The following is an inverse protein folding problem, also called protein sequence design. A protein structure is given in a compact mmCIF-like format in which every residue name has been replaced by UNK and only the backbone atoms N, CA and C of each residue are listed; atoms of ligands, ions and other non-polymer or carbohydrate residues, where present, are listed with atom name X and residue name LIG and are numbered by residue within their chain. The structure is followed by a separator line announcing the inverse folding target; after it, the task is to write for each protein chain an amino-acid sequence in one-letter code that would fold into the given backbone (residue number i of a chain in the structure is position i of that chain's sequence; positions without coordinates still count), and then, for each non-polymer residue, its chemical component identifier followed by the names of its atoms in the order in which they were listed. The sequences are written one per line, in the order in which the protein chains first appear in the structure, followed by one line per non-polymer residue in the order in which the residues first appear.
data_IF_812267577185
#
_entry.id   IF_812267577185
#
_cell.length_a   1.000
_cell.length_b   1.000
_cell.length_c   1.000
_cell.angle_alpha   90.00
_cell.angle_beta   90.00
_cell.angle_gamma   90.00
#
_symmetry.space_group_name_H-M   'P 1'
#
loop_
_entity.id
_entity.type
_entity.pdbx_description
1 polymer ?
#
# COMPACT_ATOMS: atom_id res chain seq x y z
N UNK A 1 48.19 28.27 11.16
CA UNK A 1 47.45 28.08 10.11
C UNK A 1 46.34 26.69 10.02
N UNK A 2 45.48 27.07 10.65
CA UNK A 2 44.48 26.05 10.64
C UNK A 2 43.52 25.79 9.65
N UNK A 3 44.04 24.42 8.78
CA UNK A 3 43.42 24.42 7.38
C UNK A 3 42.17 23.30 8.44
N UNK A 4 40.86 24.26 8.29
CA UNK A 4 39.27 23.51 8.45
C UNK A 4 38.71 23.22 6.94
N UNK A 5 38.91 21.60 6.88
CA UNK A 5 38.43 20.79 5.74
C UNK A 5 37.23 20.60 5.87
N UNK A 6 36.10 21.97 4.94
CA UNK A 6 34.97 21.59 5.28
C UNK A 6 34.63 20.75 4.14
N UNK A 7 35.06 19.34 4.41
CA UNK A 7 34.35 18.16 3.57
C UNK A 7 32.71 18.23 3.78
N UNK A 8 32.28 18.92 2.70
CA UNK A 8 31.05 19.35 2.16
C UNK A 8 30.16 17.56 2.58
N UNK A 9 29.42 17.15 3.06
CA UNK A 9 28.47 15.99 3.11
C UNK A 9 27.57 16.43 1.50
N UNK A 10 27.94 15.47 0.94
CA UNK A 10 27.40 15.16 -0.41
C UNK A 10 26.04 14.48 0.13
N UNK A 11 24.85 15.19 0.10
CA UNK A 11 23.74 14.06 0.32
C UNK A 11 23.92 13.21 -0.27
N UNK A 12 23.84 12.19 0.07
CA UNK A 12 23.68 10.90 -0.36
C UNK A 12 22.14 11.08 -1.52
N UNK A 13 22.07 10.90 -2.64
CA UNK A 13 21.47 10.68 -4.11
C UNK A 13 20.71 9.55 -3.20
N UNK A 14 19.47 9.33 -2.50
CA UNK A 14 18.77 8.02 -2.09
C UNK A 14 18.18 7.57 -3.78
N UNK A 15 19.11 5.87 -4.14
CA UNK A 15 18.36 5.30 -5.24
C UNK A 15 16.54 5.65 -5.33
N UNK A 16 16.11 5.18 -6.12
CA UNK A 16 15.04 4.94 -5.78
C UNK A 16 14.74 2.93 -6.40
N UNK A 17 13.05 2.51 -5.74
CA UNK A 17 13.26 1.16 -6.05
C UNK A 17 11.65 1.23 -7.05
N UNK A 18 11.37 0.78 -7.75
CA UNK A 18 10.73 0.22 -8.23
C UNK A 18 9.53 -0.91 -7.83
N UNK A 19 8.40 -0.71 -7.61
CA UNK A 19 7.77 -2.45 -7.46
C UNK A 19 6.88 -2.09 -8.45
N UNK A 20 7.44 -2.87 -10.07
CA UNK A 20 6.03 -3.03 -11.46
C UNK A 20 4.89 -3.78 -10.51
N UNK A 21 3.57 -3.18 -11.32
CA UNK A 21 2.36 -3.63 -11.24
C UNK A 21 1.63 -4.00 -12.41
N UNK A 22 2.76 -4.11 -13.77
CA UNK A 22 2.14 -4.85 -14.31
C UNK A 22 2.65 -6.47 -14.94
N UNK A 23 2.55 -7.01 -15.74
CA UNK A 23 2.60 -8.98 -15.78
C UNK A 23 4.00 -9.20 -14.88
N UNK A 24 5.49 -8.04 -15.17
CA UNK A 24 6.11 -8.69 -14.74
C UNK A 24 6.24 -8.70 -12.84
N UNK A 25 4.98 -8.70 -12.74
CA UNK A 25 4.90 -8.90 -10.75
C UNK A 25 4.34 -10.02 -10.88
N UNK A 26 4.69 -10.93 -9.95
CA UNK A 26 4.47 -12.59 -9.44
C UNK A 26 3.23 -12.09 -8.62
N UNK A 27 3.07 -11.04 -7.82
CA UNK A 27 1.93 -11.12 -6.25
C UNK A 27 1.70 -9.44 -6.46
N UNK A 28 0.81 -9.23 -7.28
CA UNK A 28 0.31 -8.03 -6.83
C UNK A 28 -0.78 -7.84 -5.46
N UNK A 29 -1.10 -8.82 -5.02
CA UNK A 29 -1.52 -8.41 -3.75
C UNK A 29 -0.56 -7.84 -2.34
N UNK A 30 0.42 -8.88 -2.06
CA UNK A 30 1.55 -8.76 -1.28
C UNK A 30 2.35 -7.16 -2.11
N UNK A 31 2.46 -7.07 -2.89
CA UNK A 31 3.30 -6.04 -3.00
C UNK A 31 2.49 -4.58 -2.93
N UNK A 32 0.84 -4.28 -3.02
CA UNK A 32 0.94 -3.71 -2.10
C UNK A 32 0.84 -3.90 -0.40
N UNK A 33 0.49 -4.79 0.10
CA UNK A 33 1.16 -5.07 1.42
C UNK A 33 2.71 -4.46 1.59
N UNK A 34 3.66 -4.67 0.91
CA UNK A 34 4.85 -3.77 0.51
C UNK A 34 4.78 -2.63 0.62
N UNK A 35 4.60 -1.69 -0.46
CA UNK A 35 4.09 -0.56 -0.60
C UNK A 35 3.58 0.00 0.78
N UNK A 36 2.23 -0.09 1.48
CA UNK A 36 1.73 0.04 2.59
C UNK A 36 2.78 -0.09 3.37
N UNK A 37 3.46 -1.18 3.91
CA UNK A 37 4.67 -1.27 4.79
C UNK A 37 5.91 -0.09 4.64
N UNK A 38 5.85 0.49 3.69
CA UNK A 38 6.87 1.00 3.14
C UNK A 38 6.59 2.65 3.80
N UNK A 39 5.24 2.94 3.39
CA UNK A 39 4.67 4.23 3.62
C UNK A 39 4.78 4.29 5.76
N UNK A 40 4.40 3.30 6.16
CA UNK A 40 4.35 2.69 8.15
C UNK A 40 5.48 3.42 8.28
N UNK A 41 6.69 2.83 7.67
CA UNK A 41 8.07 3.26 7.91
C UNK A 41 8.58 4.46 7.65
N UNK A 42 7.61 5.37 6.92
CA UNK A 42 8.10 6.91 6.91
C UNK A 42 9.00 6.86 5.44
N UNK A 43 8.84 6.00 4.96
CA UNK A 43 9.65 5.99 3.36
C UNK A 43 8.80 6.51 2.36
N UNK A 44 9.52 7.40 1.62
CA UNK A 44 8.58 7.99 0.48
C UNK A 44 7.96 7.05 -0.61
N UNK A 45 6.68 6.96 -0.83
CA UNK A 45 6.42 6.16 -1.88
C UNK A 45 5.63 7.31 -2.34
N UNK A 46 5.88 6.91 -3.77
CA UNK A 46 4.73 7.67 -5.01
C UNK A 46 4.31 6.28 -5.77
N UNK A 47 3.00 6.62 -5.90
CA UNK A 47 1.96 5.95 -6.32
C UNK A 47 1.59 6.01 -7.98
N UNK A 48 2.54 5.59 -9.08
CA UNK A 48 2.16 5.87 -10.66
C UNK A 48 1.07 5.67 -11.08
N UNK A 49 0.20 6.06 -11.36
CA UNK A 49 -1.31 5.89 -11.72
C UNK A 49 -1.01 5.70 -13.37
N UNK A 50 -1.43 4.52 -13.70
CA UNK A 50 -1.54 4.36 -15.12
C UNK A 50 -0.14 3.64 -15.63
N UNK A 51 0.79 4.52 -14.93
CA UNK A 51 1.98 3.98 -15.29
C UNK A 51 2.64 2.20 -14.94
N UNK A 52 2.84 1.61 -15.97
CA UNK A 52 3.17 -0.10 -15.45
C UNK A 52 2.03 -0.88 -14.74
N UNK A 53 1.00 -0.47 -14.74
CA UNK A 53 0.17 -1.18 -14.11
C UNK A 53 -0.45 -0.26 -12.73
N UNK A 54 -0.07 0.87 -12.58
CA UNK A 54 -0.13 1.24 -11.44
C UNK A 54 0.83 0.75 -10.37
N UNK A 55 2.29 1.02 -10.89
CA UNK A 55 3.68 0.78 -9.92
C UNK A 55 3.36 1.73 -8.61
N UNK A 56 4.52 1.15 -7.89
CA UNK A 56 5.43 2.42 -6.98
C UNK A 56 6.79 2.44 -7.17
N UNK A 57 7.06 3.93 -7.22
CA UNK A 57 8.39 4.49 -6.92
C UNK A 57 8.42 4.75 -5.86
N UNK A 58 9.92 4.01 -4.65
CA UNK A 58 9.67 4.32 -3.10
C UNK A 58 11.20 4.27 -3.47
N UNK A 59 11.81 5.14 -2.25
CA UNK A 59 12.82 5.58 -1.85
C UNK A 59 13.75 4.26 -1.46
N UNK A 60 14.76 4.47 -1.88
CA UNK A 60 15.61 2.86 -1.60
C UNK A 60 15.97 2.71 -0.53
N UNK A 61 15.65 1.93 0.10
CA UNK A 61 15.89 0.90 1.99
C UNK A 61 16.08 0.00 1.64
N UNK A 62 17.19 -0.52 1.98
CA UNK A 62 17.60 -1.97 2.16
C UNK A 62 16.35 -3.00 3.57
N UNK A 63 15.95 -2.45 3.77
CA UNK A 63 14.80 -3.25 4.66
C UNK A 63 13.31 -3.60 3.70
N UNK A 64 12.90 -2.36 2.63
CA UNK A 64 12.14 -2.50 1.47
C UNK A 64 12.74 -3.54 0.74
N UNK A 65 14.16 -3.65 0.27
CA UNK A 65 14.63 -4.93 -0.45
C UNK A 65 14.37 -6.09 0.31
N UNK A 66 14.38 -6.35 1.39
CA UNK A 66 14.70 -7.47 1.82
C UNK A 66 13.37 -8.06 2.15
N UNK A 67 12.32 -6.66 2.77
CA UNK A 67 10.91 -7.28 2.52
C UNK A 67 10.53 -8.07 1.76
N UNK A 68 10.49 -7.46 0.48
CA UNK A 68 9.88 -7.62 -1.08
C UNK A 68 10.34 -8.85 -1.68
N UNK A 69 11.62 -9.12 -1.15
CA UNK A 69 12.47 -10.80 -1.15
C UNK A 69 11.49 -11.45 -0.31
N UNK A 70 11.90 -11.53 0.86
CA UNK A 70 10.62 -12.16 2.18
C UNK A 70 9.25 -12.68 1.52
N UNK A 71 8.37 -11.75 0.70
CA UNK A 71 7.32 -11.63 0.58
C UNK A 71 7.52 -11.90 -1.12
N UNK A 72 8.25 -12.15 -1.97
CA UNK A 72 8.43 -12.62 -2.69
C UNK A 72 7.85 -11.72 -4.17
N UNK A 73 7.60 -10.57 -3.70
CA UNK A 73 7.87 -9.48 -4.33
C UNK A 73 8.87 -8.55 -5.66
N UNK A 74 8.44 -8.69 -6.53
CA UNK A 74 9.30 -8.09 -7.34
C UNK A 74 9.60 -6.77 -6.89
N UNK A 75 10.66 -6.04 -7.12
CA UNK A 75 11.11 -5.09 -6.95
C UNK A 75 12.88 -4.57 -7.53
N UNK A 76 12.69 -3.30 -8.60
CA UNK A 76 13.76 -3.49 -9.50
C UNK A 76 14.55 -2.14 -8.68
N UNK A 77 16.14 -1.89 -8.57
CA UNK A 77 16.69 -0.75 -8.30
C UNK A 77 16.77 -0.11 -9.62
N UNK A 78 16.25 1.57 -9.62
CA UNK A 78 16.27 2.65 -10.56
C UNK A 78 17.05 3.40 -10.31
N UNK A 79 18.03 4.08 -11.10
CA UNK A 79 18.47 4.88 -11.50
C UNK A 79 18.16 6.17 -11.85
N UNK A 80 18.88 7.13 -11.10
CA UNK A 80 18.64 8.55 -11.39
C UNK A 80 18.04 9.04 -12.79
N UNK A 81 18.89 8.68 -13.73
CA UNK A 81 18.59 8.87 -15.17
C UNK A 81 17.50 7.42 -15.77
N UNK A 82 16.55 6.56 -15.13
CA UNK A 82 15.76 5.81 -15.08
C UNK A 82 14.57 6.17 -14.46
N UNK A 83 14.57 7.24 -13.51
CA UNK A 83 13.51 7.90 -12.70
C UNK A 83 13.34 9.09 -13.96
N UNK A 84 14.28 9.52 -14.39
CA UNK A 84 13.90 11.13 -14.84
C UNK A 84 13.12 10.40 -15.99
N UNK A 85 12.99 9.31 -16.96
CA UNK A 85 12.49 8.22 -18.16
C UNK A 85 11.06 8.22 -17.52
N UNK A 86 11.18 7.61 -16.19
CA UNK A 86 9.38 6.88 -15.97
C UNK A 86 8.99 8.83 -15.62
N UNK A 87 8.92 9.60 -15.07
CA UNK A 87 8.25 11.23 -15.20
C UNK A 87 8.16 11.23 -16.41
N UNK A 88 8.94 11.72 -17.34
CA UNK A 88 9.07 11.84 -18.77
C UNK A 88 7.82 11.18 -19.45
N UNK A 89 7.81 9.79 -19.18
CA UNK A 89 6.64 8.97 -19.31
C UNK A 89 5.29 9.29 -18.75
N UNK A 90 5.34 9.45 -17.88
CA UNK A 90 4.13 10.15 -16.97
C UNK A 90 3.48 10.87 -17.72
N UNK A 91 4.36 12.02 -18.27
CA UNK A 91 3.97 13.45 -18.57
C UNK A 91 3.45 13.61 -19.73
N UNK A 92 4.44 12.50 -20.55
CA UNK A 92 3.91 12.58 -22.15
C UNK A 92 2.49 11.58 -22.05
N UNK A 93 1.61 11.23 -21.49
CA UNK A 93 0.36 10.54 -21.37
C UNK A 93 -0.42 10.69 -20.65
N UNK A 94 -1.34 9.84 -20.57
CA UNK A 94 -2.80 9.98 -19.52
C UNK A 94 -2.26 8.63 -18.15
N UNK A 95 -1.06 9.91 -17.61
CA UNK A 95 -0.98 9.10 -16.01
C UNK A 95 -0.88 10.07 -15.31
N UNK A 96 -0.52 9.50 -13.63
CA UNK A 96 -0.47 10.63 -12.77
C UNK A 96 1.08 10.66 -11.80
N UNK A 97 1.39 11.01 -10.69
CA UNK A 97 2.29 10.86 -10.09
C UNK A 97 1.60 11.05 -8.30
N UNK A 98 0.87 10.44 -7.74
CA UNK A 98 0.73 10.34 -6.13
C UNK A 98 1.57 10.28 -5.06
N UNK A 99 1.64 11.16 -4.61
CA UNK A 99 2.74 10.89 -3.09
C UNK A 99 1.90 10.11 -2.06
N UNK A 100 2.56 9.24 -1.51
CA UNK A 100 1.53 8.69 -0.32
C UNK A 100 2.55 9.11 1.23
N UNK A 101 1.60 10.07 1.74
CA UNK A 101 1.99 10.57 2.93
C UNK A 101 2.22 9.88 3.89
N UNK A 102 0.74 8.57 4.29
CA UNK A 102 0.11 7.92 5.45
C UNK A 102 -0.31 7.18 5.20
N UNK A 103 -0.05 5.77 6.28
CA UNK A 103 -0.79 4.42 5.95
C UNK A 103 -1.93 5.05 6.60
N UNK A 104 -2.94 4.43 6.02
CA UNK A 104 -4.66 4.78 6.06
C UNK A 104 -4.91 3.48 7.61
N UNK A 105 -5.44 4.08 8.12
CA UNK A 105 -6.39 3.27 9.09
C UNK A 105 -7.53 2.39 8.73
N UNK A 106 -7.54 1.23 8.62
CA UNK A 106 -8.60 0.85 7.64
C UNK A 106 -9.77 -0.13 9.04
N UNK A 107 -11.04 -0.06 8.53
CA UNK A 107 -11.98 -0.47 9.73
C UNK A 107 -12.37 -1.47 8.50
N UNK A 108 -12.66 -2.72 9.11
CA UNK A 108 -14.12 -3.56 8.13
C UNK A 108 -15.56 -3.67 9.34
N UNK A 109 -16.74 -3.11 8.20
CA UNK A 109 -17.87 -3.55 9.22
C UNK A 109 -17.97 -4.91 9.09
N UNK A 110 -17.42 -5.83 10.35
CA UNK A 110 -18.02 -6.97 9.89
C UNK A 110 -18.61 -7.54 11.55
N UNK A 111 -19.53 -8.56 11.65
CA UNK A 111 -20.24 -9.16 12.84
C UNK A 111 -19.02 -10.15 13.48
N UNK A 112 -18.87 -10.09 14.58
CA UNK A 112 -18.27 -11.09 15.26
C UNK A 112 -18.50 -12.87 14.61
N UNK A 113 -19.51 -12.81 14.09
CA UNK A 113 -19.89 -14.01 13.80
C UNK A 113 -19.64 -14.67 11.98
N UNK A 114 -19.23 -13.40 11.50
CA UNK A 114 -19.19 -13.79 10.42
C UNK A 114 -17.37 -14.60 9.99
N UNK A 115 -17.33 -15.88 9.02
CA UNK A 115 -16.61 -16.55 9.11
C UNK A 115 -15.24 -15.97 8.06
N UNK A 116 -14.21 -16.36 8.54
CA UNK A 116 -12.96 -15.53 7.78
C UNK A 116 -12.77 -15.49 5.96
N UNK A 117 -13.33 -16.35 5.58
CA UNK A 117 -13.60 -16.22 3.71
C UNK A 117 -14.34 -15.70 3.44
N UNK A 118 -15.77 -15.25 3.79
CA UNK A 118 -17.04 -15.06 3.48
C UNK A 118 -16.60 -13.09 3.05
N UNK A 119 -15.73 -12.80 3.61
CA UNK A 119 -15.30 -11.30 2.80
C UNK A 119 -13.86 -11.10 2.36
N UNK A 120 -13.80 -11.02 1.13
CA UNK A 120 -12.85 -11.12 -0.17
C UNK A 120 -12.11 -10.16 0.45
N UNK A 121 -12.17 -9.00 0.96
CA UNK A 121 -11.30 -7.65 1.10
C UNK A 121 -10.64 -8.24 2.70
N UNK A 122 -11.34 -8.78 3.51
CA UNK A 122 -10.46 -9.22 4.77
C UNK A 122 -9.36 -10.42 4.20
N UNK A 123 -9.90 -10.70 3.55
CA UNK A 123 -9.01 -12.06 2.79
C UNK A 123 -7.60 -11.29 2.41
N UNK A 124 -8.05 -10.60 1.61
CA UNK A 124 -6.78 -9.60 0.94
C UNK A 124 -6.17 -9.14 1.28
N UNK A 125 -6.68 -8.40 2.51
CA UNK A 125 -6.04 -7.54 3.58
C UNK A 125 -4.87 -8.33 4.47
N UNK A 126 -5.20 -9.15 4.85
CA UNK A 126 -4.72 -10.60 6.03
C UNK A 126 -3.10 -11.16 4.51
N UNK A 127 -3.54 -11.68 3.31
CA UNK A 127 -2.87 -11.89 2.41
C UNK A 127 -1.72 -11.06 2.54
N UNK A 128 -1.98 -10.16 2.12
CA UNK A 128 -1.07 -8.64 2.36
C UNK A 128 -0.25 -7.99 2.96
N UNK A 129 -0.91 -8.86 4.69
CA UNK A 129 0.02 -8.19 5.90
C UNK A 129 -0.54 -6.33 6.16
N UNK A 130 -1.50 -6.29 5.49
CA UNK A 130 -2.56 -4.90 6.31
C UNK A 130 -3.47 -4.67 6.91
N UNK A 131 -3.06 -4.35 8.08
CA UNK A 131 -3.62 -4.14 9.81
C UNK A 131 -5.17 -3.40 9.60
N UNK A 132 -5.91 -4.21 9.69
CA UNK A 132 -7.59 -3.82 9.93
C UNK A 132 -7.97 -3.62 11.42
N UNK A 133 -8.65 -3.25 11.53
CA UNK A 133 -9.62 -3.68 13.45
C UNK A 133 -11.23 -3.71 12.54
N UNK A 134 -12.08 -4.75 13.01
CA UNK A 134 -13.20 -5.22 12.90
C UNK A 134 -14.06 -4.39 13.65
N UNK A 135 -15.09 -3.90 13.06
CA UNK A 135 -16.33 -3.15 14.10
C UNK A 135 -17.54 -3.16 13.94
N UNK A 136 -18.64 -3.25 14.62
CA UNK A 136 -20.10 -3.09 14.30
C UNK A 136 -20.81 -2.42 14.75
N UNK A 137 -21.98 -2.38 14.84
CA UNK A 137 -23.32 -1.38 15.51
C UNK A 137 -22.87 -0.83 16.62
N UNK A 138 -22.02 -1.33 17.44
CA UNK A 138 -21.92 -0.62 18.44
C UNK A 138 -20.64 0.01 18.53
N UNK A 139 -19.36 0.32 17.56
CA UNK A 139 -18.55 0.41 17.80
C UNK A 139 -18.94 1.85 16.75
N UNK A 140 -19.80 1.70 15.99
CA UNK A 140 -20.49 2.88 14.83
C UNK A 140 -21.20 3.77 15.92
N UNK A 141 -22.50 3.02 16.47
CA UNK A 141 -23.22 4.08 16.98
C UNK A 141 -22.72 4.94 18.56
N UNK A 142 -20.90 4.08 19.12
CA UNK A 142 -20.32 4.97 20.07
C UNK A 142 -19.74 5.84 19.06
N UNK A 143 -19.54 6.16 17.96
CA UNK A 143 -18.71 7.11 17.47
C UNK A 143 -17.23 6.51 17.00
N UNK A 144 -16.82 5.58 17.29
CA UNK A 144 -15.70 5.14 17.05
C UNK A 144 -14.80 5.19 15.53
N UNK A 145 -15.93 5.23 14.44
CA UNK A 145 -15.72 5.50 12.80
C UNK A 145 -14.50 6.91 12.64
N UNK A 146 -14.34 7.87 13.73
CA UNK A 146 -13.67 8.92 13.43
C UNK A 146 -12.64 8.77 13.66
N UNK A 147 -12.05 7.36 13.91
CA UNK A 147 -10.87 6.85 14.39
C UNK A 147 -10.25 6.39 12.64
N UNK A 148 -10.79 6.05 12.01
CA UNK A 148 -10.23 5.37 10.63
C UNK A 148 -10.25 6.50 9.47
N UNK A 149 -9.14 5.96 8.92
CA UNK A 149 -9.03 6.69 7.57
C UNK A 149 -10.39 6.22 5.94
N UNK A 150 -10.33 5.19 6.44
CA UNK A 150 -10.85 3.81 5.29
C UNK A 150 -12.11 3.02 5.86
N UNK A 151 -13.14 2.69 5.28
CA UNK A 151 -14.49 1.82 5.84
C UNK A 151 -14.57 0.79 4.64
N UNK A 152 -14.51 -0.19 4.81
CA UNK A 152 -14.89 -1.39 4.22
C UNK A 152 -16.24 -2.10 4.31
N UNK A 153 -16.83 -2.09 3.64
CA UNK A 153 -18.78 -2.38 4.07
C UNK A 153 -18.80 -3.23 2.81
N UNK A 154 -19.52 -4.57 3.36
CA UNK A 154 -19.64 -5.79 2.16
C UNK A 154 -21.51 -5.33 2.09
N UNK A 155 -21.20 -5.08 0.60
CA UNK A 155 -22.61 -4.99 -0.21
C UNK A 155 -23.79 -5.75 0.42
N UNK A 156 -23.81 -7.08 1.28
CA UNK A 156 -24.90 -8.24 1.80
C UNK A 156 -25.57 -7.16 3.08
N UNK A 157 -24.44 -6.47 3.48
CA UNK A 157 -24.47 -5.66 5.07
C UNK A 157 -25.98 -4.89 4.75
N UNK A 158 -26.00 -4.42 3.53
CA UNK A 158 -27.19 -3.29 3.45
C UNK A 158 -28.60 -4.18 2.85
N UNK A 159 -28.59 -5.22 2.73
CA UNK A 159 -30.28 -5.89 1.75
C UNK A 159 -30.49 -6.35 2.51
N UNK A 160 -30.36 -5.85 4.01
CA UNK A 160 -31.67 -6.48 5.28
C UNK A 160 -31.70 -8.19 5.03
N UNK A 161 -31.37 -9.23 4.45
CA UNK A 161 -31.09 -10.09 4.04
C UNK A 161 -30.56 -10.96 5.80
N UNK A 162 -31.14 -10.93 6.97
CA UNK A 162 -31.18 -11.98 7.67
C UNK A 162 -31.63 -13.66 7.13
N UNK A 163 -30.37 -13.57 6.68
CA UNK A 163 -29.34 -15.58 6.92
C UNK A 163 -30.40 -15.94 5.49
N UNK A 164 -29.60 -15.80 3.81
CA UNK A 164 -29.90 -16.87 3.14
C UNK A 164 -29.44 -18.54 3.84
N UNK A 165 -29.61 -18.70 5.07
CA UNK A 165 -29.06 -20.02 5.89
C UNK A 165 -30.23 -20.12 6.75
N UNK A 166 -31.44 -19.73 6.57
CA UNK A 166 -32.69 -20.23 7.33
C UNK A 166 -33.65 -20.84 6.82
N UNK A 167 -33.36 -21.79 6.01
CA UNK A 167 -33.91 -22.72 4.68
C UNK A 167 -33.48 -24.04 4.85
N UNK A 168 -33.58 -24.92 6.14
CA UNK A 168 -33.64 -26.40 5.60
C UNK A 168 -34.68 -27.02 5.14
#
# INVERSE_FOLDING_TARGET
MLVLDVTGIKGANAGQLLIPMDDAQRDHLKAYGVAYWCIEKGLKVHWLLNYRGGSFLIQESQDALRRSRMKGVIIQEVSDSGVIGIYDDIEKNNMNDILLEKAPKIAVYSPSFTQPWDDAVTLVLEYSDIPYDKIWDREVLTGQLSKYDWLHLHHEDFTGQYGKFYRS
#
